data_IF_924344373116
#
_entry.id   IF_924344373116
#
_cell.length_a   1.000
_cell.length_b   1.000
_cell.length_c   1.000
_cell.angle_alpha   90.00
_cell.angle_beta   90.00
_cell.angle_gamma   90.00
#
_symmetry.space_group_name_H-M   'P 1'
#
loop_
_entity.id
_entity.type
_entity.pdbx_description
1 polymer ?
#
# COMPACT_ATOMS: atom_id res chain seq x y z
N UNK A 1 -23.99 -1.16 17.27
CA UNK A 1 -23.60 -1.90 17.86
C UNK A 1 -22.65 -1.70 16.45
N UNK A 2 -22.28 -1.18 17.06
CA UNK A 2 -20.96 -1.80 16.55
C UNK A 2 -20.72 -2.21 15.11
N UNK A 3 -22.35 -3.24 15.31
CA UNK A 3 -21.83 -4.30 14.28
C UNK A 3 -21.32 -3.56 13.37
N UNK A 4 -21.63 -2.88 12.66
CA UNK A 4 -20.70 -2.84 11.52
C UNK A 4 -20.00 -2.95 11.55
N UNK A 5 -19.02 -2.45 12.77
CA UNK A 5 -17.79 -2.84 12.82
C UNK A 5 -17.55 -4.00 12.42
N UNK A 6 -18.38 -5.12 12.01
CA UNK A 6 -18.04 -6.21 12.51
C UNK A 6 -17.80 -6.96 11.51
N UNK A 7 -18.06 -5.88 10.43
CA UNK A 7 -18.78 -6.42 9.11
C UNK A 7 -16.80 -7.12 8.70
N UNK A 8 -16.62 -6.05 9.20
CA UNK A 8 -15.77 -6.66 9.41
C UNK A 8 -14.86 -7.24 7.89
N UNK A 9 -14.77 -6.73 7.85
CA UNK A 9 -13.86 -7.04 6.77
C UNK A 9 -13.54 -8.58 6.76
N UNK A 10 -14.15 -8.33 6.98
CA UNK A 10 -14.01 -9.73 6.60
C UNK A 10 -12.86 -10.38 5.96
N UNK A 11 -12.07 -10.79 6.81
CA UNK A 11 -11.34 -12.04 6.04
C UNK A 11 -11.79 -12.43 5.25
N UNK A 12 -11.82 -12.78 4.04
CA UNK A 12 -12.12 -13.78 2.93
C UNK A 12 -12.12 -15.22 3.59
N UNK A 13 -12.84 -16.14 2.94
CA UNK A 13 -13.20 -17.40 3.32
C UNK A 13 -11.60 -17.64 3.85
N UNK A 14 -10.69 -17.31 3.03
CA UNK A 14 -9.34 -18.02 3.66
C UNK A 14 -8.69 -16.82 4.23
N UNK A 15 -8.58 -16.15 5.11
CA UNK A 15 -8.36 -15.15 6.09
C UNK A 15 -7.55 -14.21 5.59
N UNK A 16 -8.02 -13.99 4.03
CA UNK A 16 -7.37 -12.71 3.41
C UNK A 16 -7.67 -11.47 4.52
N UNK A 17 -7.34 -10.60 4.22
CA UNK A 17 -7.89 -9.46 4.49
C UNK A 17 -8.66 -8.71 3.04
N UNK A 18 -9.38 -8.03 2.89
CA UNK A 18 -9.89 -7.16 1.77
C UNK A 18 -10.33 -5.42 2.16
N UNK A 19 -9.44 -5.04 1.39
CA UNK A 19 -9.01 -3.59 1.36
C UNK A 19 -10.07 -2.53 0.18
N UNK A 20 -10.33 -1.52 0.54
CA UNK A 20 -11.44 -0.66 -0.32
C UNK A 20 -11.47 0.66 -0.20
N UNK A 21 -11.87 1.46 -0.76
CA UNK A 21 -11.55 2.75 -0.54
C UNK A 21 -10.86 3.89 -0.55
N UNK A 22 -10.72 4.67 -1.17
CA UNK A 22 -10.21 6.15 -0.48
C UNK A 22 -10.10 6.48 0.46
N UNK A 23 -8.76 7.67 1.17
CA UNK A 23 -8.94 8.29 2.07
C UNK A 23 -7.75 9.00 2.01
N UNK A 24 -8.01 10.29 2.55
CA UNK A 24 -7.23 11.68 2.47
C UNK A 24 -6.36 11.57 3.36
N UNK A 25 -4.90 11.46 3.98
CA UNK A 25 -4.53 12.24 4.76
C UNK A 25 -3.13 12.68 4.91
N UNK A 26 -2.91 14.04 5.89
CA UNK A 26 -1.41 14.30 5.58
C UNK A 26 -0.37 13.69 5.90
N UNK A 27 1.11 13.53 5.74
CA UNK A 27 2.07 13.26 6.52
C UNK A 27 3.09 14.18 6.86
N UNK A 28 3.01 14.47 7.95
CA UNK A 28 3.85 15.48 9.07
C UNK A 28 5.41 15.29 8.39
N UNK A 29 6.21 16.43 8.91
CA UNK A 29 7.45 17.06 9.28
C UNK A 29 8.48 15.60 9.17
N UNK A 30 7.90 14.89 10.17
CA UNK A 30 8.52 13.50 10.61
C UNK A 30 8.05 12.15 10.46
N UNK A 31 7.20 12.51 8.71
CA UNK A 31 7.11 11.24 8.43
C UNK A 31 6.08 10.71 8.54
N UNK A 32 5.31 10.77 10.01
CA UNK A 32 4.20 10.46 10.63
C UNK A 32 2.82 10.69 10.00
N UNK A 33 2.11 9.56 9.59
CA UNK A 33 0.52 9.50 9.14
C UNK A 33 -0.75 8.66 9.87
N UNK A 34 -1.09 9.19 9.68
CA UNK A 34 -2.56 8.38 10.29
C UNK A 34 -3.06 7.53 9.34
N UNK A 35 -3.20 6.34 10.33
CA UNK A 35 -3.60 5.36 9.30
C UNK A 35 -5.33 5.39 9.32
N UNK A 36 -6.03 5.19 8.22
CA UNK A 36 -7.46 5.32 8.43
C UNK A 36 -8.14 4.49 8.77
N UNK A 37 -8.94 4.37 10.25
CA UNK A 37 -9.25 3.39 10.64
C UNK A 37 -9.74 2.09 9.95
N UNK A 38 -10.54 2.30 9.22
CA UNK A 38 -10.78 1.15 8.08
C UNK A 38 -10.01 0.12 8.04
N UNK A 39 -8.65 0.84 7.46
CA UNK A 39 -7.78 -0.20 7.35
C UNK A 39 -6.60 -0.66 8.57
N UNK A 40 -7.01 -0.03 9.65
CA UNK A 40 -6.34 -0.74 10.76
C UNK A 40 -6.56 -1.73 11.28
N UNK A 41 -7.66 -2.61 11.29
CA UNK A 41 -8.55 -3.71 11.66
C UNK A 41 -7.62 -4.67 10.18
N UNK A 42 -7.84 -4.44 9.34
CA UNK A 42 -7.15 -5.42 8.36
C UNK A 42 -5.32 -5.65 8.48
N UNK A 43 -5.06 -4.59 8.40
CA UNK A 43 -3.78 -4.27 9.01
C UNK A 43 -3.28 -4.79 9.99
N UNK A 44 -3.82 -4.71 11.25
CA UNK A 44 -2.69 -4.86 12.62
C UNK A 44 -2.25 -3.86 13.14
N UNK A 45 -1.37 -4.05 14.07
CA UNK A 45 -0.78 -3.64 14.76
C UNK A 45 1.15 -3.26 14.02
N UNK A 46 1.21 -4.32 13.55
CA UNK A 46 2.30 -3.97 12.21
C UNK A 46 1.82 -4.95 11.60
N UNK A 47 2.89 -4.54 10.18
CA UNK A 47 3.02 -4.36 8.92
C UNK A 47 4.01 -3.82 8.49
N UNK A 48 4.19 -4.52 6.85
CA UNK A 48 5.08 -4.23 6.35
C UNK A 48 5.00 -3.19 5.05
N UNK A 49 5.95 -2.41 5.03
CA UNK A 49 6.01 -0.80 3.94
C UNK A 49 6.57 -1.37 3.00
N UNK A 50 6.50 -1.28 1.67
CA UNK A 50 7.76 -1.11 0.47
C UNK A 50 7.21 -0.24 -0.73
N UNK A 51 8.47 -0.35 -1.55
CA UNK A 51 8.07 0.31 -2.59
C UNK A 51 7.15 -0.18 -3.39
N UNK A 52 6.27 -0.08 -4.18
CA UNK A 52 5.06 -0.10 -5.34
C UNK A 52 6.03 0.21 -6.47
N UNK A 53 4.99 -0.54 -7.40
CA UNK A 53 4.99 -0.45 -8.68
C UNK A 53 4.15 1.73 -9.20
N UNK A 54 4.78 2.07 -10.01
CA UNK A 54 3.98 3.60 -9.98
C UNK A 54 4.20 4.93 -9.21
N UNK A 55 5.15 4.54 -8.56
CA UNK A 55 5.67 5.44 -7.42
C UNK A 55 4.91 5.97 -6.16
N UNK A 56 4.40 4.36 -5.95
CA UNK A 56 3.34 4.64 -5.05
C UNK A 56 4.30 3.73 -3.60
N UNK A 57 3.79 3.65 -2.15
CA UNK A 57 3.97 2.34 -1.59
C UNK A 57 3.05 1.28 -1.27
N UNK A 58 3.60 0.27 -1.23
CA UNK A 58 2.27 -1.11 -1.31
C UNK A 58 2.78 -1.22 0.17
N UNK A 59 1.24 -1.51 1.10
CA UNK A 59 1.71 -1.94 2.66
C UNK A 59 0.70 -3.02 2.61
N UNK A 60 1.33 -4.15 3.51
CA UNK A 60 1.06 -5.46 3.43
C UNK A 60 0.48 -5.63 4.65
N UNK A 61 -0.28 -6.81 5.30
CA UNK A 61 -0.42 -7.62 6.63
C UNK A 61 0.06 -8.17 6.50
N UNK A 62 0.77 -9.02 7.90
CA UNK A 62 1.67 -10.40 7.60
C UNK A 62 1.85 -11.11 7.13
N UNK A 63 0.73 -11.79 6.87
CA UNK A 63 0.04 -12.72 6.19
C UNK A 63 -0.14 -12.43 4.58
N UNK A 64 -0.36 -11.06 4.30
CA UNK A 64 -0.27 -10.72 2.90
C UNK A 64 1.33 -10.83 2.30
N UNK A 65 1.71 -10.29 3.03
CA UNK A 65 3.61 -10.19 2.80
C UNK A 65 3.86 -11.69 2.64
N UNK A 66 3.74 -12.24 3.65
CA UNK A 66 4.06 -14.02 3.66
C UNK A 66 3.92 -14.44 2.21
N UNK A 67 2.32 -14.27 1.63
CA UNK A 67 2.08 -14.91 0.34
C UNK A 67 2.91 -13.95 -0.78
N UNK A 68 2.94 -13.01 -0.69
CA UNK A 68 3.83 -12.36 -1.57
C UNK A 68 5.21 -12.94 -1.60
N UNK A 69 5.84 -13.07 -0.55
CA UNK A 69 6.78 -13.59 -0.18
C UNK A 69 6.84 -14.82 -0.95
N UNK A 70 6.49 -16.18 -0.85
CA UNK A 70 6.12 -17.06 -1.44
C UNK A 70 6.56 -16.68 -2.70
N UNK A 71 5.26 -16.08 -3.14
CA UNK A 71 5.04 -16.43 -4.79
C UNK A 71 6.50 -15.28 -5.29
N UNK A 72 7.17 -14.64 -4.84
CA UNK A 72 8.59 -14.30 -5.17
C UNK A 72 9.36 -15.35 -5.08
N UNK A 73 9.51 -15.94 -3.95
CA UNK A 73 10.41 -17.22 -4.00
C UNK A 73 10.21 -18.19 -5.33
N UNK A 74 8.85 -18.18 -5.54
CA UNK A 74 8.97 -19.12 -6.79
C UNK A 74 9.65 -18.35 -8.35
N UNK A 75 10.04 -17.59 -8.33
CA UNK A 75 10.30 -16.88 -9.63
C UNK A 75 11.49 -17.56 -10.00
N UNK A 76 12.19 -17.55 -11.44
CA UNK A 76 13.16 -18.04 -11.19
C UNK A 76 14.60 -16.83 -11.57
N UNK A 77 15.18 -17.23 -10.49
CA UNK A 77 16.08 -16.44 -9.98
C UNK A 77 17.39 -16.21 -10.76
N UNK A 78 17.61 -17.31 -11.58
CA UNK A 78 18.29 -17.35 -13.23
C UNK A 78 17.73 -16.06 -14.28
N UNK A 79 16.68 -15.54 -14.01
CA UNK A 79 16.43 -14.24 -15.16
C UNK A 79 16.48 -13.58 -14.17
N UNK A 80 16.94 -12.31 -15.28
CA UNK A 80 17.55 -10.78 -14.49
C UNK A 80 16.58 -9.75 -14.21
N UNK A 81 15.41 -10.31 -14.78
CA UNK A 81 14.20 -9.19 -14.69
C UNK A 81 13.47 -9.80 -12.58
N UNK A 82 13.51 -11.48 -12.82
CA UNK A 82 12.98 -11.73 -11.71
C UNK A 82 13.93 -11.26 -10.18
N UNK A 83 15.14 -11.09 -10.61
CA UNK A 83 16.22 -10.79 -9.63
C UNK A 83 15.92 -9.35 -9.42
N UNK A 84 15.82 -9.00 -10.45
CA UNK A 84 15.42 -7.51 -10.40
C UNK A 84 14.12 -6.72 -9.35
N UNK A 85 13.30 -7.53 -9.63
CA UNK A 85 11.92 -7.24 -9.08
C UNK A 85 11.74 -7.62 -7.51
N UNK A 86 12.22 -9.26 -6.75
CA UNK A 86 12.62 -9.49 -5.60
C UNK A 86 13.84 -8.14 -5.20
N UNK A 87 14.89 -7.80 -5.85
CA UNK A 87 15.53 -6.94 -5.08
C UNK A 87 14.81 -5.66 -4.86
N UNK A 88 14.16 -5.39 -5.36
CA UNK A 88 13.70 -4.12 -5.65
C UNK A 88 12.43 -3.88 -4.63
N UNK A 89 11.66 -5.02 -4.64
CA UNK A 89 10.63 -5.02 -2.95
C UNK A 89 11.20 -5.72 -1.87
N UNK A 90 12.11 -6.15 -1.70
CA UNK A 90 12.60 -6.72 -0.65
C UNK A 90 13.62 -5.86 -0.10
N UNK A 91 14.43 -5.05 -0.41
CA UNK A 91 15.33 -3.97 0.07
C UNK A 91 14.71 -2.86 0.33
N UNK A 92 13.15 -2.57 -0.34
CA UNK A 92 12.65 -1.08 0.07
C UNK A 92 11.81 -1.74 1.29
N UNK A 93 11.93 -2.94 1.93
CA UNK A 93 10.73 -3.15 3.05
C UNK A 93 11.08 -2.57 4.37
N UNK A 94 10.08 -2.13 5.02
CA UNK A 94 10.29 -1.59 6.39
C UNK A 94 8.75 -2.29 7.57
N UNK A 95 9.35 -3.05 7.98
CA UNK A 95 8.49 -3.18 9.45
C UNK A 95 7.61 -1.69 9.91
N UNK A 96 6.10 -1.65 9.76
CA UNK A 96 5.58 -0.16 10.52
C UNK A 96 4.74 -0.59 12.17
N UNK A 97 5.23 -0.29 13.06
CA UNK A 97 4.33 -0.42 14.05
C UNK A 97 3.41 0.96 14.03
N UNK A 98 1.68 0.36 14.41
CA UNK A 98 0.88 2.07 14.93
C UNK A 98 1.09 2.37 15.82
N UNK A 99 1.39 3.90 16.26
CA UNK A 99 1.52 4.35 17.56
C UNK A 99 0.12 4.42 18.36
N UNK A 100 -0.13 4.83 19.47
CA UNK A 100 -1.38 4.78 20.31
C UNK A 100 -2.13 5.87 19.49
N UNK A 101 -1.77 6.91 18.98
CA UNK A 101 -2.58 7.86 18.17
C UNK A 101 -2.65 7.07 16.34
N UNK A 102 -2.93 6.14 16.61
CA UNK A 102 -3.35 5.32 14.82
C UNK A 102 -1.88 5.90 14.04
N UNK A 103 -0.69 6.12 14.51
CA UNK A 103 -0.23 6.67 13.60
C UNK A 103 1.10 5.73 12.88
N UNK A 104 1.64 5.61 12.08
CA UNK A 104 2.87 5.06 11.38
C UNK A 104 4.13 6.35 11.03
N UNK A 105 5.33 5.98 11.35
CA UNK A 105 6.07 6.49 10.80
C UNK A 105 6.95 5.63 9.29
N UNK A 106 6.71 6.53 8.19
CA UNK A 106 7.10 5.63 7.29
C UNK A 106 8.98 5.98 6.42
N UNK A 107 9.60 5.77 6.80
CA UNK A 107 10.98 6.24 6.30
C UNK A 107 11.34 7.23 5.87
N UNK A 108 12.43 8.10 5.79
CA UNK A 108 12.36 8.77 4.56
C UNK A 108 13.11 8.20 3.05
N UNK A 109 13.45 7.11 2.95
CA UNK A 109 13.93 6.43 1.52
C UNK A 109 12.37 6.12 0.95
N UNK A 110 11.52 5.84 1.86
CA UNK A 110 10.07 5.61 1.32
C UNK A 110 9.33 6.81 0.67
N UNK A 111 9.32 7.71 1.95
CA UNK A 111 8.84 9.01 1.60
C UNK A 111 9.73 9.26 -0.08
N UNK A 112 10.67 9.67 -0.17
CA UNK A 112 11.61 10.13 -1.00
C UNK A 112 11.06 9.42 -2.13
N UNK A 113 10.49 8.08 -2.47
CA UNK A 113 10.59 6.97 -3.53
C UNK A 113 9.18 7.99 -3.93
N UNK A 114 8.63 7.84 -2.83
CA UNK A 114 6.71 8.53 -3.05
C UNK A 114 6.34 9.43 -3.24
N UNK A 115 7.79 10.27 -3.00
CA UNK A 115 7.43 11.46 -3.16
C UNK A 115 6.21 12.16 -2.27
N UNK A 116 6.05 11.77 -0.92
CA UNK A 116 5.21 11.80 0.25
C UNK A 116 6.20 13.45 1.19
N UNK A 117 4.82 14.63 0.26
CA UNK A 117 5.58 15.44 1.27
C UNK A 117 4.46 16.11 2.13
N UNK A 118 3.45 15.90 1.83
CA UNK A 118 2.20 16.70 2.90
C UNK A 118 0.97 16.21 2.02
N UNK A 119 0.50 16.12 1.39
CA UNK A 119 -1.02 15.48 1.09
C UNK A 119 -1.13 14.42 0.39
N UNK A 120 -1.43 13.19 1.13
CA UNK A 120 -1.18 12.08 0.64
C UNK A 120 -2.63 11.22 0.41
N UNK A 121 -2.45 10.27 -0.61
CA UNK A 121 -3.84 9.59 -0.78
C UNK A 121 -3.73 7.72 -0.16
N UNK A 122 -4.46 7.93 0.23
CA UNK A 122 -4.22 6.22 0.24
C UNK A 122 -5.94 5.37 0.48
N UNK A 123 -5.16 4.12 -0.28
CA UNK A 123 -6.47 3.63 -1.13
C UNK A 123 -6.13 1.97 -0.53
N UNK A 124 -7.16 1.08 -0.90
CA UNK A 124 -7.52 -0.09 -0.36
C UNK A 124 -7.78 -0.76 -1.96
N UNK A 125 -6.47 -1.77 -2.32
CA UNK A 125 -6.24 -2.32 -3.29
C UNK A 125 -7.16 -3.68 -3.24
N UNK A 126 -7.91 -4.45 -2.42
CA UNK A 126 -8.02 -6.01 -2.31
C UNK A 126 -7.50 -6.14 -1.02
N UNK A 127 -6.03 -6.80 -1.44
CA UNK A 127 -5.27 -7.44 -0.77
C UNK A 127 -4.61 -7.16 0.21
N UNK A 128 -3.91 -5.26 -0.45
CA UNK A 128 -2.97 -4.36 0.27
C UNK A 128 -3.71 -3.17 -0.08
N UNK A 129 -2.99 -2.46 0.73
CA UNK A 129 -2.80 -0.81 1.11
C UNK A 129 -2.17 0.10 0.22
N UNK A 130 -2.03 0.89 -0.67
CA UNK A 130 -1.17 1.76 -1.67
C UNK A 130 -1.40 3.33 -0.63
N UNK A 131 0.11 3.92 -0.42
CA UNK A 131 -0.39 5.13 -0.14
C UNK A 131 0.54 6.08 -1.31
N UNK A 132 0.26 6.67 -2.01
CA UNK A 132 0.39 7.94 -3.00
C UNK A 132 0.37 9.56 -2.18
N UNK A 133 1.51 10.05 -2.82
CA UNK A 133 1.62 11.20 -3.07
C UNK A 133 -0.02 11.79 -3.44
N UNK A 134 -0.75 12.79 -3.26
CA UNK A 134 -2.06 13.21 -4.06
C UNK A 134 -1.54 13.78 -5.54
N UNK A 135 -0.08 15.02 -5.40
CA UNK A 135 0.02 14.70 -6.81
C UNK A 135 0.26 14.17 -7.76
N UNK A 136 0.56 12.76 -7.29
CA UNK A 136 0.89 11.37 -8.38
C UNK A 136 -0.03 10.74 -8.57
N UNK A 137 -1.17 10.71 -7.43
CA UNK A 137 -2.32 9.81 -7.73
C UNK A 137 -2.92 10.69 -8.82
N UNK A 138 -3.59 12.17 -8.90
CA UNK A 138 -4.27 12.86 -9.94
C UNK A 138 -3.77 12.78 -11.35
N UNK A 139 -2.22 12.65 -11.07
CA UNK A 139 -1.20 12.46 -12.63
C UNK A 139 -1.67 11.44 -13.05
N UNK A 140 -1.81 10.07 -12.28
CA UNK A 140 -1.60 8.89 -12.85
C UNK A 140 -3.16 8.62 -13.60
N UNK A 141 -4.01 9.09 -12.85
CA UNK A 141 -5.57 8.93 -13.68
C UNK A 141 -5.65 10.05 -14.69
N UNK A 142 -4.56 10.88 -14.82
CA UNK A 142 -4.72 11.83 -16.05
C UNK A 142 -3.69 11.29 -17.03
N UNK A 143 -3.13 10.43 -16.61
CA UNK A 143 -1.71 9.91 -17.93
C UNK A 143 -2.47 9.24 -18.88
N UNK A 144 -2.79 9.72 -20.05
CA UNK A 144 -2.94 9.05 -21.28
C UNK A 144 -2.78 7.83 -21.71
N UNK A 145 -1.61 7.50 -20.31
CA UNK A 145 -0.89 5.67 -20.80
C UNK A 145 -1.40 5.36 -19.83
N UNK A 146 -2.74 5.32 -19.26
CA UNK A 146 -3.23 4.60 -17.62
C UNK A 146 -4.60 4.40 -18.68
N UNK A 147 -4.72 2.68 -18.47
CA UNK A 147 -5.40 2.10 -19.43
C UNK A 147 -6.78 2.53 -19.26
N UNK A 148 -7.11 2.73 -18.24
CA UNK A 148 -8.66 3.25 -17.61
C UNK A 148 -9.07 4.31 -18.53
N UNK A 149 -8.09 5.32 -18.20
CA UNK A 149 -8.33 6.75 -19.26
C UNK A 149 -8.24 6.55 -20.99
N UNK A 150 -7.23 5.21 -21.37
CA UNK A 150 -7.56 5.06 -22.74
C UNK A 150 -9.05 3.95 -22.75
N UNK A 151 -9.03 3.66 -22.12
CA UNK A 151 -10.69 2.98 -21.89
C UNK A 151 -11.61 3.98 -22.24
N UNK A 152 -11.74 5.11 -20.88
CA UNK A 152 -12.64 5.61 -21.15
C UNK A 152 -12.84 6.48 -22.19
N UNK A 153 -11.49 7.27 -22.66
CA UNK A 153 -11.65 8.01 -24.20
C UNK A 153 -11.87 7.19 -25.85
N UNK A 154 -11.95 5.87 -25.78
CA UNK A 154 -12.72 5.05 -26.89
C UNK A 154 -13.91 4.75 -26.36
N UNK A 155 -14.59 4.92 -25.27
CA UNK A 155 -16.10 4.58 -25.22
C UNK A 155 -16.87 5.80 -26.05
#
# INVERSE_FOLDING_TARGET
>A
MGECGTLKVESGEDGTAMFMGEHHHNIDDKGRMIVPSKFREGLGSSFVITRGMDRCLFVYPPDEWKRLEEKLKTLPFTKKDARAFTRFFFSGAAECDVDKQGRINIPSTLREYAQLTKECVIIGVSSRVEIWSKSEWEAYFEDSRNPLVKSQKTL
#
